data_IF_989052734220
#
_entry.id   IF_989052734220
#
_cell.length_a   1.000
_cell.length_b   1.000
_cell.length_c   1.000
_cell.angle_alpha   90.00
_cell.angle_beta   90.00
_cell.angle_gamma   90.00
#
_symmetry.space_group_name_H-M   'P 1'
#
loop_
_entity.id
_entity.type
_entity.pdbx_description
1 polymer ?
#
# COMPACT_ATOMS: atom_id res chain seq x y z
N UNK A 1 -19.72 -1.95 -12.19
CA UNK A 1 -19.65 -1.70 -10.85
C UNK A 1 -18.26 -0.89 -10.13
N UNK A 2 -18.41 -0.37 -8.94
CA UNK A 2 -16.91 0.58 -8.34
C UNK A 2 -15.81 -1.17 -7.90
N UNK A 3 -14.53 -0.47 -8.01
CA UNK A 3 -13.84 -1.67 -7.71
C UNK A 3 -14.11 -1.99 -5.80
N UNK A 4 -13.62 -2.68 -5.13
CA UNK A 4 -13.13 -3.02 -3.73
C UNK A 4 -11.54 -2.41 -3.91
N UNK A 5 -11.70 -1.23 -3.28
CA UNK A 5 -10.36 -0.14 -2.97
C UNK A 5 -9.78 -0.69 -1.58
N UNK A 6 -8.28 -1.15 -1.54
CA UNK A 6 -7.75 -1.84 -0.81
C UNK A 6 -6.50 -0.20 -0.60
N UNK A 7 -5.99 0.12 0.60
CA UNK A 7 -5.17 0.92 0.38
C UNK A 7 -4.20 0.47 1.68
N UNK A 8 -3.37 0.39 1.59
CA UNK A 8 -1.51 -0.07 2.11
C UNK A 8 -1.25 0.96 2.41
N UNK A 9 -0.72 1.44 3.82
CA UNK A 9 0.05 2.72 4.43
C UNK A 9 1.35 1.93 4.58
N UNK A 10 2.12 2.48 3.58
CA UNK A 10 3.93 2.38 3.96
C UNK A 10 4.64 3.73 4.33
N UNK A 11 5.61 3.05 5.31
CA UNK A 11 5.92 4.15 6.11
C UNK A 11 7.66 3.72 6.43
N UNK A 12 8.73 4.43 6.25
CA UNK A 12 10.08 4.21 6.21
C UNK A 12 10.53 3.26 7.85
N UNK A 13 10.71 2.01 6.81
CA UNK A 13 11.28 0.99 8.02
C UNK A 13 10.62 -0.37 8.09
N UNK A 14 9.66 -0.30 6.81
CA UNK A 14 8.69 -0.68 7.37
C UNK A 14 8.97 -2.32 7.09
N UNK A 15 8.13 -3.24 7.31
CA UNK A 15 8.18 -5.13 7.15
C UNK A 15 8.36 -5.38 5.65
N UNK A 16 8.90 -5.83 5.33
CA UNK A 16 8.80 -5.88 3.41
C UNK A 16 7.55 -7.48 3.49
N UNK A 17 7.69 -8.48 4.44
CA UNK A 17 6.86 -9.55 4.28
C UNK A 17 5.61 -8.92 4.81
N UNK A 18 5.21 -8.17 5.86
CA UNK A 18 3.74 -8.01 5.95
C UNK A 18 3.28 -6.53 4.86
N UNK A 19 3.87 -6.28 4.17
CA UNK A 19 3.56 -5.75 2.86
C UNK A 19 3.66 -6.57 1.86
N UNK A 20 4.50 -7.38 1.27
CA UNK A 20 4.55 -8.36 0.21
C UNK A 20 3.39 -9.55 0.47
N UNK A 21 3.20 -9.84 1.26
CA UNK A 21 2.25 -11.34 1.89
C UNK A 21 1.03 -10.86 1.28
N UNK A 22 0.25 -9.86 2.25
CA UNK A 22 -1.00 -9.50 2.08
C UNK A 22 -0.92 -9.09 0.04
N UNK A 23 -0.14 -7.88 -0.04
CA UNK A 23 -0.41 -7.64 -1.84
C UNK A 23 -0.50 -8.50 -2.56
N UNK A 24 0.21 -9.27 -2.64
CA UNK A 24 0.45 -11.00 -3.63
C UNK A 24 -1.13 -11.55 -3.64
N UNK A 25 -1.63 -11.36 -2.12
CA UNK A 25 -3.09 -12.19 -2.20
C UNK A 25 -3.85 -11.29 -2.96
N UNK A 26 -3.98 -10.10 -2.18
CA UNK A 26 -4.93 -9.06 -2.52
C UNK A 26 -5.22 -8.81 -4.23
N UNK A 27 -3.65 -8.67 -4.69
CA UNK A 27 -3.65 -8.09 -6.00
C UNK A 27 -4.99 -9.46 -7.12
N UNK A 28 -4.94 -10.46 -6.43
CA UNK A 28 -5.54 -11.21 -7.52
C UNK A 28 -6.93 -11.27 -7.22
N UNK A 29 -7.71 -10.73 -6.58
CA UNK A 29 -8.87 -10.35 -6.24
C UNK A 29 -9.61 -9.46 -7.32
N UNK A 30 -10.51 -10.33 -8.13
CA UNK A 30 -11.48 -9.56 -9.52
C UNK A 30 -11.66 -8.15 -9.15
N UNK A 31 -11.40 -7.02 -9.40
CA UNK A 31 -12.78 -6.27 -9.77
C UNK A 31 -11.68 -5.05 -8.23
N UNK A 32 -10.36 -5.68 -7.44
CA UNK A 32 -9.89 -4.47 -7.06
C UNK A 32 -9.08 -3.77 -7.45
N UNK A 33 -8.99 -2.85 -6.37
CA UNK A 33 -7.90 -1.44 -6.86
C UNK A 33 -6.89 -1.55 -5.41
N UNK A 34 -6.09 -1.47 -5.77
CA UNK A 34 -4.57 -1.47 -4.60
C UNK A 34 -4.36 0.23 -4.80
N UNK A 35 -4.30 0.60 -3.59
CA UNK A 35 -3.35 1.90 -3.49
C UNK A 35 -2.35 2.18 -2.61
N UNK A 36 -1.21 3.17 -2.53
CA UNK A 36 0.10 2.23 -1.68
C UNK A 36 0.12 3.75 -1.70
N UNK A 37 0.20 4.10 -0.59
CA UNK A 37 0.32 5.40 0.02
C UNK A 37 1.01 5.55 1.38
N UNK A 38 2.23 6.44 1.59
CA UNK A 38 3.20 7.01 2.54
C UNK A 38 2.77 8.51 3.21
N UNK A 39 3.08 8.64 4.24
CA UNK A 39 3.06 10.16 4.68
C UNK A 39 4.02 11.18 3.74
N UNK A 40 4.61 10.79 3.14
CA UNK A 40 5.67 11.82 2.36
C UNK A 40 5.81 11.63 1.21
N UNK A 41 4.46 10.89 0.56
CA UNK A 41 4.35 10.22 -0.65
C UNK A 41 5.92 10.09 -1.51
N UNK A 42 6.38 9.37 -2.80
CA UNK A 42 7.44 9.01 -3.18
C UNK A 42 7.88 7.57 -2.72
N UNK A 43 9.12 7.50 -3.19
CA UNK A 43 9.85 6.21 -2.34
C UNK A 43 9.68 5.94 -0.86
N UNK A 44 10.11 4.83 -0.82
CA UNK A 44 9.59 4.58 0.70
C UNK A 44 10.55 3.17 0.65
N UNK A 45 11.50 3.07 1.64
CA UNK A 45 12.55 2.12 1.76
C UNK A 45 12.14 1.39 3.53
N UNK A 46 12.04 -0.13 3.04
CA UNK A 46 12.21 -0.95 4.09
C UNK A 46 13.23 -1.16 5.18
N UNK A 47 12.39 -1.73 6.10
CA UNK A 47 14.18 -1.84 7.39
C UNK A 47 15.22 -2.79 6.61
N UNK A 48 15.20 -3.66 5.58
CA UNK A 48 15.88 -4.70 4.73
C UNK A 48 16.53 -3.91 3.33
N UNK A 49 16.23 -2.68 3.39
CA UNK A 49 16.44 -2.30 2.35
C UNK A 49 15.76 -1.70 1.10
N UNK A 50 14.36 -2.49 0.89
CA UNK A 50 13.99 -2.92 -0.26
C UNK A 50 12.86 -1.23 -0.52
N UNK A 51 12.77 -1.04 -1.42
CA UNK A 51 12.55 0.31 -2.09
C UNK A 51 11.21 0.02 -2.66
N UNK A 52 9.95 0.81 -2.17
CA UNK A 52 8.56 0.38 -2.84
C UNK A 52 8.61 2.22 -3.59
N UNK A 53 8.24 2.09 -4.64
CA UNK A 53 8.66 3.57 -5.57
C UNK A 53 7.40 3.68 -5.68
N UNK A 54 7.04 5.54 -5.67
CA UNK A 54 5.74 5.79 -6.48
C UNK A 54 4.61 6.03 -5.59
N UNK A 55 4.89 5.92 -4.21
CA UNK A 55 3.70 6.01 -3.15
C UNK A 55 2.57 7.64 -3.18
N UNK A 56 1.14 7.15 -3.14
CA UNK A 56 0.80 8.54 -2.98
C UNK A 56 1.02 8.96 -1.30
N UNK A 57 0.30 10.35 -1.60
CA UNK A 57 0.68 10.95 0.02
C UNK A 57 -0.80 10.47 0.68
N UNK A 58 -0.22 10.00 1.76
CA UNK A 58 -1.56 9.36 2.44
C UNK A 58 -2.73 10.00 3.15
N UNK A 59 -2.21 11.85 3.19
CA UNK A 59 -3.43 12.73 3.15
C UNK A 59 -3.96 13.26 2.15
N UNK A 60 -3.77 12.67 0.66
CA UNK A 60 -4.94 12.29 -0.36
C UNK A 60 -5.65 11.32 -0.44
N UNK A 61 -5.71 10.80 0.26
CA UNK A 61 -6.69 9.31 0.20
C UNK A 61 -7.96 9.77 1.05
N UNK A 62 -9.09 9.84 0.28
CA UNK A 62 -10.21 10.38 0.90
C UNK A 62 -10.98 8.72 2.18
N UNK A 63 -10.67 7.81 0.98
CA UNK A 63 -11.33 6.22 1.44
C UNK A 63 -10.68 5.57 1.04
N UNK A 64 -11.28 4.45 1.45
CA UNK A 64 -10.93 2.36 0.71
C UNK A 64 -12.01 1.70 1.90
N UNK A 65 -11.85 0.71 1.13
CA UNK A 65 -12.66 -0.18 1.59
C UNK A 65 -11.93 -1.50 2.15
N UNK A 66 -10.64 -1.24 2.34
CA UNK A 66 -10.14 -2.15 3.35
C UNK A 66 -8.40 -2.04 3.83
N UNK A 67 -8.35 -1.30 4.67
CA UNK A 67 -7.01 -0.64 5.34
C UNK A 67 -5.88 -1.89 5.73
N UNK A 68 -4.68 -1.51 5.00
CA UNK A 68 -3.48 -2.61 5.42
C UNK A 68 -2.60 -1.76 5.86
N UNK A 69 -2.05 -1.99 7.07
CA UNK A 69 -0.81 -1.49 7.73
C UNK A 69 0.17 -1.89 7.80
N UNK A 70 1.14 -1.72 7.58
CA UNK A 70 2.60 -2.38 7.19
C UNK A 70 3.43 -2.18 8.17
#
# INVERSE_FOLDING_TARGET
SNPFEILFIIYPDFNSLDFAGPFEMFFRIPNVKITLASPSRGNVTSEAGLVIGGTEKLANIERCDLLCIT
#
